data_IF_187473292973
#
_entry.id   IF_187473292973
#
_cell.length_a   1.000
_cell.length_b   1.000
_cell.length_c   1.000
_cell.angle_alpha   90.00
_cell.angle_beta   90.00
_cell.angle_gamma   90.00
#
_symmetry.space_group_name_H-M   'P 1'
#
loop_
_entity.id
_entity.type
_entity.pdbx_description
1 polymer ?
#
# COMPACT_ATOMS: atom_id res chain seq x y z
N UNK A 1 -57.65 -35.28 -41.81
CA UNK A 1 -56.02 -35.94 -41.76
C UNK A 1 -55.59 -34.10 -42.01
N UNK A 2 -55.30 -33.37 -40.64
CA UNK A 2 -54.70 -32.10 -40.70
C UNK A 2 -53.57 -32.10 -39.49
N UNK A 3 -52.55 -32.23 -39.17
CA UNK A 3 -51.51 -32.19 -37.74
C UNK A 3 -51.07 -30.76 -37.62
N UNK A 4 -51.28 -30.42 -36.31
CA UNK A 4 -51.17 -28.95 -36.19
C UNK A 4 -49.87 -29.30 -35.07
N UNK A 5 -48.60 -28.34 -35.73
CA UNK A 5 -47.41 -28.43 -35.90
C UNK A 5 -47.12 -27.54 -34.51
N UNK A 6 -46.30 -28.03 -32.67
CA UNK A 6 -46.38 -27.14 -32.20
C UNK A 6 -45.12 -26.28 -32.69
N UNK A 7 -45.23 -24.97 -32.35
CA UNK A 7 -43.97 -24.01 -32.37
C UNK A 7 -43.54 -23.78 -31.67
N UNK A 8 -42.12 -24.07 -31.43
CA UNK A 8 -41.13 -24.55 -30.48
C UNK A 8 -40.78 -22.56 -30.37
N UNK A 9 -41.12 -21.95 -29.11
CA UNK A 9 -40.30 -20.29 -29.19
C UNK A 9 -38.83 -20.68 -28.65
N UNK A 10 -37.98 -20.88 -29.63
CA UNK A 10 -36.72 -19.88 -29.56
C UNK A 10 -36.37 -19.13 -28.58
N UNK A 11 -35.59 -19.12 -26.97
CA UNK A 11 -35.21 -18.51 -26.21
C UNK A 11 -34.31 -17.95 -26.70
N UNK A 12 -34.58 -16.33 -26.76
CA UNK A 12 -33.20 -15.58 -26.97
C UNK A 12 -31.75 -15.71 -26.26
N UNK A 13 -30.77 -16.12 -26.55
CA UNK A 13 -29.80 -16.88 -25.60
C UNK A 13 -29.03 -15.22 -25.37
N UNK A 14 -29.37 -14.67 -24.24
CA UNK A 14 -28.49 -13.33 -23.91
C UNK A 14 -27.14 -12.89 -24.14
N UNK A 15 -26.76 -12.29 -24.67
CA UNK A 15 -25.31 -12.08 -25.02
C UNK A 15 -24.31 -12.20 -24.40
N UNK A 16 -23.00 -13.13 -24.39
CA UNK A 16 -22.11 -13.34 -23.26
C UNK A 16 -21.76 -11.98 -23.21
N UNK A 17 -21.68 -11.09 -21.85
CA UNK A 17 -20.78 -9.91 -21.33
C UNK A 17 -19.53 -10.03 -22.09
N UNK A 18 -19.62 -8.51 -22.79
CA UNK A 18 -17.58 -9.07 -22.68
C UNK A 18 -16.49 -8.74 -21.92
N UNK A 19 -15.77 -9.69 -22.18
CA UNK A 19 -14.75 -10.13 -20.60
C UNK A 19 -14.38 -8.99 -19.90
N UNK A 20 -13.81 -7.95 -20.57
CA UNK A 20 -13.50 -6.79 -20.19
C UNK A 20 -13.77 -5.90 -19.23
N UNK A 21 -15.45 -5.89 -19.66
CA UNK A 21 -16.64 -5.61 -18.87
C UNK A 21 -16.74 -6.07 -17.44
N UNK A 22 -16.69 -7.26 -17.17
CA UNK A 22 -16.81 -7.97 -15.98
C UNK A 22 -15.78 -7.79 -15.38
N UNK A 23 -14.38 -7.76 -15.62
CA UNK A 23 -13.02 -7.37 -15.03
C UNK A 23 -13.03 -5.97 -14.63
N UNK A 24 -13.75 -5.02 -15.32
CA UNK A 24 -13.64 -3.99 -14.88
C UNK A 24 -14.78 -3.51 -13.68
N UNK A 25 -15.65 -4.14 -14.16
CA UNK A 25 -16.90 -4.14 -12.91
C UNK A 25 -16.67 -4.90 -11.62
N UNK A 26 -15.42 -5.96 -11.55
CA UNK A 26 -14.67 -6.65 -10.18
C UNK A 26 -13.74 -6.01 -9.49
N UNK A 27 -13.16 -5.29 -10.24
CA UNK A 27 -12.18 -4.11 -9.92
C UNK A 27 -12.93 -2.74 -9.12
N UNK A 28 -14.04 -2.68 -10.20
CA UNK A 28 -14.79 -1.17 -9.27
C UNK A 28 -15.35 -1.50 -7.91
N UNK A 29 -15.92 -3.06 -8.15
CA UNK A 29 -16.58 -3.82 -6.53
C UNK A 29 -15.72 -3.62 -5.72
N UNK A 30 -14.04 -4.09 -6.07
CA UNK A 30 -13.06 -4.22 -5.44
C UNK A 30 -13.33 -3.12 -4.74
N UNK A 31 -12.37 -1.73 -5.07
CA UNK A 31 -12.13 -0.35 -4.93
C UNK A 31 -13.21 0.21 -4.38
N UNK A 32 -14.74 0.00 -4.20
CA UNK A 32 -16.15 0.32 -3.01
C UNK A 32 -15.90 -0.58 -1.74
N UNK A 33 -15.44 -1.78 -1.90
CA UNK A 33 -15.30 -2.67 -0.79
C UNK A 33 -14.17 -1.69 0.36
N UNK A 34 -13.02 -1.59 -0.58
CA UNK A 34 -11.98 -0.88 0.36
C UNK A 34 -12.05 0.13 0.58
N UNK A 35 -12.74 1.37 -0.16
CA UNK A 35 -12.77 2.76 0.33
C UNK A 35 -14.22 2.93 1.35
N UNK A 36 -15.29 1.81 1.50
CA UNK A 36 -16.12 1.41 2.79
C UNK A 36 -15.38 1.02 4.03
N UNK A 37 -14.28 0.53 4.02
CA UNK A 37 -14.01 0.17 4.92
C UNK A 37 -12.55 1.04 5.36
N UNK A 38 -11.95 1.84 4.75
CA UNK A 38 -11.02 2.83 5.18
C UNK A 38 -11.38 3.82 5.92
N UNK A 39 -13.12 4.24 5.59
CA UNK A 39 -13.86 5.12 6.10
C UNK A 39 -14.39 4.86 7.72
N UNK A 40 -14.58 2.91 7.89
CA UNK A 40 -14.80 2.47 8.68
C UNK A 40 -14.44 2.58 9.79
N UNK A 41 -12.91 2.05 9.38
CA UNK A 41 -11.36 2.29 9.78
C UNK A 41 -10.92 3.38 11.10
N UNK A 42 -11.03 4.26 9.99
CA UNK A 42 -11.10 5.84 10.65
C UNK A 42 -11.99 6.40 11.44
N UNK A 43 -13.01 5.92 11.62
CA UNK A 43 -14.27 6.63 12.43
C UNK A 43 -14.59 5.66 13.48
N UNK A 44 -14.34 4.67 13.02
CA UNK A 44 -14.79 3.48 14.69
C UNK A 44 -13.68 3.00 14.45
N UNK A 45 -12.38 2.98 14.44
CA UNK A 45 -11.80 2.16 14.60
C UNK A 45 -11.44 0.52 13.67
N UNK A 46 -10.09 0.07 13.84
CA UNK A 46 -10.06 -0.77 13.47
C UNK A 46 -10.81 -2.11 14.14
N UNK A 47 -11.21 -2.63 15.67
CA UNK A 47 -11.61 -3.77 15.94
C UNK A 47 -12.97 -3.34 16.03
N UNK A 48 -13.56 -2.51 16.12
CA UNK A 48 -15.38 -2.29 16.14
C UNK A 48 -15.73 -2.15 15.08
N UNK A 49 -14.56 -2.82 13.23
CA UNK A 49 -15.45 -2.43 11.97
C UNK A 49 -15.49 -3.56 11.58
N UNK A 50 -16.19 -3.93 11.25
CA UNK A 50 -17.08 -5.83 10.84
C UNK A 50 -17.27 -5.67 9.04
N UNK A 51 -17.00 -6.78 8.80
CA UNK A 51 -17.44 -7.34 7.56
C UNK A 51 -18.66 -6.89 6.58
N UNK A 52 -19.87 -7.23 7.94
CA UNK A 52 -21.01 -6.71 7.93
C UNK A 52 -21.08 -5.23 7.92
N UNK A 53 -20.84 -4.17 8.29
CA UNK A 53 -20.84 -2.84 8.50
C UNK A 53 -20.09 -2.99 7.18
N UNK A 54 -18.68 -3.08 6.83
CA UNK A 54 -18.14 -2.66 5.50
C UNK A 54 -19.41 -2.84 4.29
N UNK A 55 -20.17 -4.20 4.33
CA UNK A 55 -20.71 -4.82 2.69
C UNK A 55 -21.97 -3.27 3.07
N UNK A 56 -22.31 -3.30 4.39
CA UNK A 56 -23.70 -2.23 4.24
C UNK A 56 -23.03 -0.90 3.78
N UNK A 57 -22.19 -0.32 3.78
CA UNK A 57 -21.80 0.84 3.35
C UNK A 57 -21.02 0.71 1.73
N UNK A 58 -20.80 -0.41 1.20
CA UNK A 58 -20.06 -0.65 -0.17
C UNK A 58 -21.37 -1.03 -0.66
N UNK A 59 -22.62 -1.04 -0.21
CA UNK A 59 -23.90 -1.34 -0.66
C UNK A 59 -23.83 -2.45 -1.51
N UNK A 60 -23.12 -3.88 -1.10
CA UNK A 60 -22.85 -4.90 -1.45
C UNK A 60 -23.74 -6.40 -0.62
N UNK A 61 -23.94 -7.51 -1.25
CA UNK A 61 -24.12 -8.21 -0.12
C UNK A 61 -22.56 -8.78 0.88
N UNK A 62 -22.67 -9.16 1.74
CA UNK A 62 -21.38 -9.85 3.05
C UNK A 62 -20.68 -10.87 2.45
N UNK A 63 -21.53 -11.53 1.45
CA UNK A 63 -20.69 -12.97 0.37
C UNK A 63 -19.97 -12.12 -0.42
N UNK A 64 -20.68 -10.99 -0.97
CA UNK A 64 -19.84 -10.43 -2.07
C UNK A 64 -18.57 -9.86 -1.09
N UNK A 65 -18.48 -9.31 0.11
CA UNK A 65 -17.18 -9.32 0.47
C UNK A 65 -16.13 -10.13 0.36
N UNK A 66 -16.58 -11.19 0.74
CA UNK A 66 -15.76 -12.14 1.42
C UNK A 66 -15.41 -13.13 -0.11
N UNK A 67 -15.88 -12.82 -0.98
CA UNK A 67 -15.14 -13.34 -2.51
C UNK A 67 -14.37 -12.65 -3.34
N UNK A 68 -13.94 -11.16 -2.31
CA UNK A 68 -12.95 -9.98 -2.93
C UNK A 68 -11.84 -10.55 -1.43
N UNK A 69 -12.05 -10.63 -0.39
CA UNK A 69 -11.17 -10.49 0.75
C UNK A 69 -11.82 -11.59 1.95
N UNK A 70 -10.76 -12.20 2.48
CA UNK A 70 -10.87 -13.09 3.58
C UNK A 70 -11.72 -12.21 5.00
N UNK A 71 -10.24 -11.16 4.81
CA UNK A 71 -10.98 -10.68 6.23
C UNK A 71 -10.64 -9.53 5.74
N UNK A 72 -10.81 -8.32 7.23
CA UNK A 72 -11.17 -7.19 7.21
C UNK A 72 -9.04 -6.50 7.00
N UNK A 73 -8.52 -7.30 7.70
CA UNK A 73 -7.10 -6.61 7.71
C UNK A 73 -6.62 -7.34 5.94
N UNK A 74 -7.41 -7.96 5.30
CA UNK A 74 -6.69 -8.23 3.65
C UNK A 74 -7.18 -6.95 2.94
N UNK A 75 -8.28 -6.34 3.47
CA UNK A 75 -8.90 -4.90 2.97
C UNK A 75 -7.88 -4.08 3.20
N UNK A 76 -7.13 -3.82 4.41
CA UNK A 76 -6.13 -2.77 4.41
C UNK A 76 -5.00 -2.90 4.25
N UNK A 77 -4.53 -4.50 3.78
CA UNK A 77 -3.09 -4.57 3.07
C UNK A 77 -3.74 -4.42 2.06
N UNK A 78 -4.12 -4.75 1.23
CA UNK A 78 -4.95 -4.10 -0.29
C UNK A 78 -4.59 -2.87 -0.69
N UNK A 79 -5.18 -2.05 0.48
CA UNK A 79 -4.96 -0.44 0.34
C UNK A 79 -3.14 -0.38 0.49
N UNK A 80 -2.26 -0.79 1.45
CA UNK A 80 -0.70 -0.85 1.43
C UNK A 80 0.06 -1.11 0.13
N UNK A 81 -1.11 -2.16 -0.33
CA UNK A 81 -0.66 -2.87 -1.55
C UNK A 81 -0.22 -1.87 -2.77
N UNK A 82 -1.36 -1.30 -3.00
CA UNK A 82 -1.64 -0.59 -4.07
C UNK A 82 -0.76 0.91 -3.37
N UNK A 83 -0.37 1.47 -2.76
CA UNK A 83 0.53 2.87 -1.81
C UNK A 83 1.67 2.32 -2.21
N UNK A 84 2.45 1.24 -2.06
CA UNK A 84 3.48 0.59 -2.08
C UNK A 84 3.96 0.36 -3.88
N UNK A 85 2.75 0.16 -4.77
CA UNK A 85 2.89 0.17 -6.35
C UNK A 85 3.16 1.90 -6.62
N UNK A 86 2.14 2.42 -6.21
CA UNK A 86 2.23 4.02 -6.59
C UNK A 86 3.52 4.29 -6.20
N UNK A 87 4.07 4.29 -5.14
CA UNK A 87 5.11 4.72 -4.77
C UNK A 87 6.49 4.22 -5.66
N UNK A 88 6.96 2.95 -5.78
CA UNK A 88 7.41 2.21 -6.72
C UNK A 88 7.86 2.90 -7.96
N UNK A 89 6.64 3.10 -8.17
CA UNK A 89 5.98 3.40 -9.80
C UNK A 89 6.67 4.82 -9.90
N UNK A 90 6.12 5.76 -9.20
CA UNK A 90 6.54 7.06 -8.86
C UNK A 90 8.10 7.63 -9.13
N UNK A 91 8.80 6.48 -7.92
CA UNK A 91 10.21 6.75 -8.13
C UNK A 91 10.81 6.02 -9.99
N UNK A 92 10.17 4.84 -10.04
CA UNK A 92 10.51 4.37 -11.66
C UNK A 92 10.61 5.24 -12.55
N UNK A 93 9.35 5.90 -13.06
CA UNK A 93 8.79 6.73 -14.23
C UNK A 93 9.58 8.23 -14.24
N UNK A 94 9.78 8.53 -12.83
CA UNK A 94 10.75 9.96 -13.01
C UNK A 94 12.02 9.83 -13.66
N UNK A 95 12.59 9.80 -14.68
CA UNK A 95 13.87 9.90 -15.33
C UNK A 95 15.15 10.56 -14.83
N UNK A 96 14.82 12.29 -13.90
CA UNK A 96 15.59 12.34 -12.98
C UNK A 96 16.14 11.73 -12.47
N UNK A 97 15.21 10.69 -11.45
CA UNK A 97 15.70 10.10 -10.35
C UNK A 97 16.85 9.20 -10.83
N UNK A 98 17.53 8.51 -12.13
CA UNK A 98 17.73 7.72 -12.72
C UNK A 98 19.45 7.59 -12.42
N UNK A 99 19.82 9.25 -12.41
CA UNK A 99 21.28 9.36 -12.10
C UNK A 99 21.57 10.40 -11.06
N UNK A 100 20.15 10.38 -10.06
CA UNK A 100 20.27 11.19 -8.87
C UNK A 100 21.25 10.52 -7.59
N UNK A 101 21.55 11.55 -6.51
CA UNK A 101 21.65 10.70 -5.83
C UNK A 101 21.04 10.15 -4.45
N UNK A 102 21.56 8.63 -4.14
CA UNK A 102 20.87 7.81 -3.22
C UNK A 102 19.43 8.52 -2.91
N UNK A 103 19.96 10.00 -1.35
CA UNK A 103 19.13 10.71 -0.55
C UNK A 103 18.28 11.06 -1.32
N UNK A 104 17.89 11.84 -2.68
CA UNK A 104 16.83 12.08 -3.65
C UNK A 104 16.01 11.42 -3.81
N UNK A 105 16.47 9.76 -4.64
CA UNK A 105 15.49 8.93 -5.19
C UNK A 105 15.04 7.98 -3.53
N UNK A 106 15.46 8.41 -1.69
CA UNK A 106 14.87 7.68 -1.11
C UNK A 106 13.74 9.08 -0.56
N UNK A 107 14.15 10.13 -0.97
CA UNK A 107 13.36 11.15 -0.15
C UNK A 107 12.25 11.10 -1.33
N UNK A 108 12.22 11.29 -2.47
CA UNK A 108 10.94 10.85 -3.96
C UNK A 108 10.10 9.44 -3.22
N UNK A 109 10.63 8.40 -2.72
CA UNK A 109 10.25 7.32 -2.89
C UNK A 109 9.12 7.75 -0.94
N UNK A 110 9.76 8.41 -0.06
CA UNK A 110 9.14 8.47 1.05
C UNK A 110 8.24 9.69 0.94
N UNK A 111 8.44 10.61 0.17
CA UNK A 111 7.10 11.59 0.22
C UNK A 111 6.27 11.33 -0.89
N UNK A 112 6.30 10.30 -2.30
CA UNK A 112 5.17 9.89 -2.98
C UNK A 112 3.93 8.79 -1.75
N UNK A 113 4.96 8.31 -0.88
CA UNK A 113 4.20 7.51 0.17
C UNK A 113 3.10 8.69 1.06
N UNK A 114 3.79 9.58 1.40
CA UNK A 114 2.96 10.76 2.33
C UNK A 114 2.41 10.89 1.60
N UNK A 115 2.50 11.38 0.18
CA UNK A 115 1.12 12.33 -1.05
C UNK A 115 0.07 11.10 -0.90
N UNK A 116 0.22 9.83 -1.05
CA UNK A 116 -0.29 9.01 -0.97
C UNK A 116 -1.26 9.02 0.05
N UNK A 117 -0.86 8.85 1.56
CA UNK A 117 -1.07 8.58 2.55
C UNK A 117 -2.34 10.15 3.32
N UNK A 118 -1.95 11.09 2.85
CA UNK A 118 -2.27 12.24 2.95
C UNK A 118 -3.98 12.31 3.19
N UNK A 119 -4.94 11.57 2.08
CA UNK A 119 -5.85 11.83 2.40
C UNK A 119 -7.07 10.61 3.39
N UNK A 120 -5.91 9.86 4.13
CA UNK A 120 -6.36 8.60 4.36
C UNK A 120 -5.63 8.85 5.85
N UNK A 121 -5.24 9.83 6.66
CA UNK A 121 -4.61 10.29 7.90
C UNK A 121 -5.12 9.67 8.99
N UNK A 122 -6.54 9.61 9.44
CA UNK A 122 -7.13 9.15 10.42
C UNK A 122 -7.35 7.53 10.05
N UNK A 123 -7.38 7.14 9.49
CA UNK A 123 -6.97 5.57 9.26
C UNK A 123 -5.79 5.00 9.12
N UNK A 124 -4.83 5.96 8.80
CA UNK A 124 -3.45 5.67 9.03
C UNK A 124 -2.94 5.63 10.93
N UNK A 125 -3.19 6.67 11.12
CA UNK A 125 -3.50 6.45 13.04
C UNK A 125 -4.27 5.20 13.41
N UNK A 126 -4.94 5.00 13.13
CA UNK A 126 -5.78 3.74 13.91
C UNK A 126 -5.17 2.20 13.02
N UNK A 127 -4.57 2.37 11.81
CA UNK A 127 -3.75 1.33 11.56
C UNK A 127 -2.32 1.02 11.92
N UNK A 128 -1.92 2.10 12.17
CA UNK A 128 -0.45 2.22 13.09
C UNK A 128 -0.48 1.69 13.89
N UNK A 129 -1.57 1.75 15.18
CA UNK A 129 -1.92 1.19 16.40
C UNK A 129 -2.47 0.23 15.88
N UNK A 130 -2.91 -0.05 15.40
CA UNK A 130 -3.25 -1.94 15.06
C UNK A 130 -2.04 -2.57 14.87
N UNK A 131 -1.19 -2.20 13.88
CA UNK A 131 0.31 -2.58 13.27
C UNK A 131 1.51 -2.77 14.93
N UNK A 132 1.17 -1.83 15.65
CA UNK A 132 1.96 -2.32 16.92
C UNK A 132 1.73 -3.07 17.96
N UNK A 133 0.64 -3.87 18.01
CA UNK A 133 0.10 -4.98 18.29
C UNK A 133 0.85 -6.13 18.37
N UNK A 134 1.77 -7.12 19.15
CA UNK A 134 2.26 -8.44 18.27
C UNK A 134 1.51 -9.33 17.81
N UNK A 135 -0.12 -9.54 18.35
CA UNK A 135 -0.99 -10.88 17.36
C UNK A 135 -1.42 -9.97 16.24
N UNK A 136 -0.69 -8.79 15.72
CA UNK A 136 -1.37 -7.98 14.45
C UNK A 136 -1.75 -9.00 13.17
N UNK A 137 -2.58 -9.58 12.56
CA UNK A 137 -2.42 -9.73 11.59
C UNK A 137 -2.02 -8.94 10.27
N UNK A 138 -2.26 -7.72 10.97
CA UNK A 138 -2.11 -6.39 9.99
C UNK A 138 -0.42 -6.10 9.65
N UNK A 139 0.25 -6.74 10.83
CA UNK A 139 2.00 -6.30 10.43
C UNK A 139 2.58 -8.03 10.34
N UNK A 140 1.85 -9.23 10.89
CA UNK A 140 2.67 -9.93 10.99
C UNK A 140 1.76 -11.51 10.05
N UNK A 141 1.23 -11.13 9.35
CA UNK A 141 0.53 -11.93 8.46
C UNK A 141 1.66 -12.56 7.36
N UNK A 142 1.41 -13.49 6.53
CA UNK A 142 2.46 -13.61 5.65
C UNK A 142 2.34 -12.64 4.34
N UNK A 143 0.83 -12.23 3.86
CA UNK A 143 0.67 -10.90 3.28
C UNK A 143 1.58 -9.96 3.32
N UNK A 144 1.30 -9.27 5.23
CA UNK A 144 1.99 -8.01 5.29
C UNK A 144 3.92 -8.52 4.99
N UNK A 145 4.18 -9.96 5.35
CA UNK A 145 5.58 -9.96 5.29
C UNK A 145 6.26 -9.95 3.86
N UNK A 146 5.17 -10.21 2.93
CA UNK A 146 5.66 -10.38 1.33
C UNK A 146 5.61 -8.99 0.64
N UNK A 147 4.25 -7.84 1.23
CA UNK A 147 4.59 -7.04 0.94
C UNK A 147 5.78 -5.80 1.65
N UNK A 148 6.54 -5.98 2.86
CA UNK A 148 7.53 -5.57 3.39
C UNK A 148 8.63 -5.87 2.64
N UNK A 149 8.77 -7.30 2.22
CA UNK A 149 9.96 -8.34 1.66
C UNK A 149 9.95 -7.39 0.12
N UNK A 150 8.99 -6.88 -0.51
CA UNK A 150 8.43 -6.51 -2.11
C UNK A 150 9.38 -4.74 -1.74
N UNK A 151 8.90 -4.59 -0.35
CA UNK A 151 9.19 -2.87 -0.53
C UNK A 151 10.65 -3.15 -0.06
N UNK A 152 11.06 -3.51 0.61
CA UNK A 152 12.83 -3.83 0.87
C UNK A 152 13.19 -3.84 -0.06
N UNK A 153 13.20 -5.22 -1.10
CA UNK A 153 13.35 -5.45 -2.03
C UNK A 153 14.24 -4.22 -3.08
N UNK A 154 13.01 -3.18 -3.19
CA UNK A 154 13.20 -1.96 -3.65
C UNK A 154 14.48 -0.93 -3.53
N UNK A 155 14.01 -1.01 -2.06
CA UNK A 155 15.09 0.20 -1.48
C UNK A 155 16.37 -0.55 -1.27
N UNK A 156 16.52 -2.05 -1.15
CA UNK A 156 17.72 -2.35 -1.40
C UNK A 156 18.37 -2.61 -2.96
N UNK A 157 17.31 -2.42 -4.18
CA UNK A 157 17.98 -1.77 -5.19
C UNK A 157 18.35 -0.80 -5.25
N UNK A 158 17.60 0.49 -4.84
CA UNK A 158 18.25 1.95 -4.78
C UNK A 158 19.68 1.69 -4.14
N UNK A 159 19.95 1.00 -3.31
CA UNK A 159 20.93 1.11 -2.20
C UNK A 159 22.33 1.00 -3.23
N UNK A 160 22.13 -0.31 -3.56
CA UNK A 160 23.03 -0.97 -4.86
C UNK A 160 23.05 -0.37 -6.07
N UNK A 161 22.16 0.23 -6.74
CA UNK A 161 22.53 0.86 -7.85
C UNK A 161 23.34 2.17 -7.10
N UNK A 162 23.41 2.45 -6.30
CA UNK A 162 23.99 4.02 -5.74
C UNK A 162 25.12 4.02 -5.18
N UNK A 163 25.55 3.20 -4.66
CA UNK A 163 26.23 1.98 -3.68
C UNK A 163 26.98 0.77 -3.99
N UNK A 164 27.49 0.63 -5.18
CA UNK A 164 27.48 -0.85 -5.61
C UNK A 164 28.52 -1.22 -4.58
N UNK A 165 29.65 -0.97 -4.38
CA UNK A 165 31.02 -0.98 -3.62
C UNK A 165 30.65 -2.06 -1.99
N UNK A 166 29.12 -2.07 -1.58
CA UNK A 166 28.75 -2.26 -0.48
C UNK A 166 28.13 -3.52 0.16
N UNK A 167 28.44 -4.17 -0.96
CA UNK A 167 27.88 -5.92 -0.36
C UNK A 167 28.27 -6.45 -0.32
N UNK A 168 29.41 -6.04 0.97
CA UNK A 168 30.77 -6.82 1.82
C UNK A 168 30.37 -6.70 2.68
N UNK A 169 30.04 -4.89 3.53
CA UNK A 169 30.11 -4.89 4.74
C UNK A 169 28.98 -5.13 5.64
N UNK A 170 28.91 -5.24 7.07
CA UNK A 170 27.79 -5.86 7.97
C UNK A 170 26.68 -4.68 8.28
N UNK A 171 27.11 -3.49 7.61
CA UNK A 171 25.64 -2.62 7.91
C UNK A 171 25.07 -2.60 6.38
N UNK A 172 24.99 -2.80 5.34
CA UNK A 172 24.41 -3.09 4.24
C UNK A 172 23.43 -4.37 4.32
N UNK A 173 23.66 -5.29 4.96
CA UNK A 173 22.45 -6.17 4.69
C UNK A 173 21.06 -5.70 5.82
N UNK A 174 21.85 -4.93 6.98
CA UNK A 174 20.72 -4.06 7.84
C UNK A 174 20.29 -3.07 7.28
N UNK A 175 20.51 -2.15 5.74
CA UNK A 175 20.50 -1.19 5.76
C UNK A 175 18.83 -0.67 5.32
N UNK A 176 17.91 -1.63 4.17
CA UNK A 176 16.67 -2.02 3.90
C UNK A 176 15.69 -1.96 5.39
N UNK A 177 16.13 -2.62 6.63
CA UNK A 177 15.36 -2.62 7.49
C UNK A 177 15.78 -1.52 8.57
N UNK A 178 16.65 -1.05 9.01
CA UNK A 178 17.03 0.00 9.53
C UNK A 178 15.95 1.89 8.36
N UNK A 179 15.85 1.18 7.21
CA UNK A 179 14.81 2.13 6.56
C UNK A 179 13.74 1.90 6.38
N UNK A 180 13.31 0.27 6.95
CA UNK A 180 12.19 0.21 7.41
C UNK A 180 11.39 1.14 8.88
N UNK A 181 12.59 0.58 9.37
CA UNK A 181 12.15 1.36 10.63
C UNK A 181 11.96 2.87 10.76
N UNK A 182 12.71 3.35 10.01
CA UNK A 182 13.28 4.77 10.14
C UNK A 182 11.64 5.52 9.75
N UNK A 183 11.35 4.85 8.39
CA UNK A 183 10.19 4.96 7.94
C UNK A 183 8.27 4.59 8.96
N UNK A 184 8.78 3.87 9.62
CA UNK A 184 7.71 3.58 10.73
C UNK A 184 8.12 4.94 11.43
N UNK A 185 9.40 5.16 11.67
CA UNK A 185 8.94 6.50 12.74
C UNK A 185 8.80 7.78 11.85
N UNK A 186 9.36 7.93 10.72
CA UNK A 186 9.01 9.03 10.13
C UNK A 186 7.64 9.29 9.81
N UNK A 187 6.68 8.05 9.63
CA UNK A 187 5.38 7.62 9.78
C UNK A 187 4.61 8.67 10.68
N UNK A 188 5.26 7.93 12.09
CA UNK A 188 4.47 8.45 13.33
C UNK A 188 5.07 10.01 13.29
N UNK A 189 6.21 10.38 13.50
CA UNK A 189 6.46 11.91 13.32
C UNK A 189 4.91 12.52 12.69
N UNK A 190 5.28 12.20 11.25
CA UNK A 190 4.03 12.58 9.93
C UNK A 190 2.74 12.66 10.41
N UNK A 191 2.11 11.67 11.59
CA UNK A 191 1.05 11.63 11.74
C UNK A 191 0.92 13.08 13.24
N UNK A 192 1.43 12.93 14.02
CA UNK A 192 1.72 14.33 14.92
C UNK A 192 2.26 15.35 14.64
N UNK A 193 2.67 15.62 13.08
CA UNK A 193 2.74 16.87 12.55
C UNK A 193 1.54 17.90 12.19
N UNK A 194 0.81 18.74 12.54
CA UNK A 194 0.40 20.19 12.61
C UNK A 194 0.90 21.13 11.35
N UNK A 195 1.79 20.97 10.89
CA UNK A 195 2.55 21.95 9.93
C UNK A 195 1.46 22.06 9.08
N UNK A 196 1.85 23.43 8.38
CA UNK A 196 0.92 23.34 7.02
C UNK A 196 1.48 22.11 6.00
N UNK A 197 0.21 21.90 5.32
CA UNK A 197 1.14 20.71 4.17
C UNK A 197 2.12 19.71 5.29
N UNK A 198 2.51 19.68 6.15
CA UNK A 198 3.44 18.72 6.59
C UNK A 198 4.81 19.05 6.39
N UNK A 199 5.35 20.63 6.69
CA UNK A 199 6.34 20.75 6.24
C UNK A 199 7.58 20.61 7.13
N UNK A 200 7.33 20.33 8.38
CA UNK A 200 8.21 19.86 9.61
C UNK A 200 8.52 18.37 9.27
N UNK A 201 7.86 17.71 8.62
CA UNK A 201 7.67 16.45 7.86
C UNK A 201 8.58 16.21 6.87
N UNK A 202 8.85 17.21 6.10
CA UNK A 202 9.19 17.10 5.43
C UNK A 202 10.77 17.66 4.90
N UNK A 203 10.82 18.69 6.15
CA UNK A 203 12.16 19.27 6.32
C UNK A 203 12.60 18.78 7.06
N UNK A 204 12.40 17.20 7.92
CA UNK A 204 13.25 16.50 9.18
C UNK A 204 13.60 15.01 8.00
N UNK A 205 12.53 14.95 7.17
CA UNK A 205 13.21 13.92 5.83
C UNK A 205 14.32 14.23 5.12
N UNK A 206 14.15 15.74 4.68
CA UNK A 206 15.76 16.30 3.80
C UNK A 206 16.85 15.94 4.80
N UNK A 207 16.53 16.12 5.89
CA UNK A 207 18.08 16.49 6.72
C UNK A 207 18.18 15.34 7.19
N UNK A 208 17.49 14.32 7.66
CA UNK A 208 17.58 13.16 8.19
C UNK A 208 18.28 12.05 7.22
N UNK A 209 17.87 11.87 5.95
CA UNK A 209 18.36 11.20 5.01
C UNK A 209 19.88 11.30 4.52
N UNK A 210 19.57 12.69 4.31
CA UNK A 210 21.29 13.23 3.95
C UNK A 210 22.24 13.10 5.22
N UNK A 211 21.65 12.57 6.64
CA UNK A 211 22.86 11.74 7.51
C UNK A 211 22.36 10.64 7.43
N UNK A 212 21.54 9.88 7.60
CA UNK A 212 22.00 8.80 7.04
C UNK A 212 22.77 7.88 5.70
N UNK A 213 22.06 8.21 4.82
CA UNK A 213 23.33 8.52 3.33
C UNK A 213 24.36 8.88 4.03
N UNK A 214 24.81 9.73 4.79
CA UNK A 214 26.82 10.00 5.06
C UNK A 214 26.87 9.07 5.89
N UNK A 215 26.06 8.63 6.90
CA UNK A 215 26.66 7.34 7.48
C UNK A 215 26.76 6.07 6.84
N UNK A 216 25.95 5.47 6.08
CA UNK A 216 26.62 4.46 5.26
C UNK A 216 27.52 4.69 4.32
N UNK A 217 27.75 5.89 3.80
CA UNK A 217 28.76 6.18 2.87
C UNK A 217 29.99 6.15 3.66
N UNK A 218 30.07 6.35 5.18
CA UNK A 218 31.37 6.59 6.29
C UNK A 218 31.83 5.49 6.76
N UNK A 219 30.83 4.49 7.07
CA UNK A 219 30.47 2.80 7.50
C UNK A 219 31.32 2.16 6.75
N UNK A 220 31.75 2.33 4.95
CA UNK A 220 32.73 1.94 4.22
C UNK A 220 34.39 2.49 4.01
N UNK A 221 34.32 3.81 5.39
CA UNK A 221 35.84 4.11 5.23
C UNK A 221 36.63 3.48 6.48
N UNK A 222 36.61 2.50 7.02
CA UNK A 222 37.24 2.01 8.34
C UNK A 222 37.20 -0.12 8.39
#
# INVERSE_FOLDING_TARGET
MAARTPSVTRRARRPARPRGRRAAAKAATRERITAAALHLFASKGFDATTTRAIAVRARVAEGTVFNYFATKEDIALHFFEQEVDSAIAAVRRNARLRKAPLEEKLFALIQSQIEYLTPYENFIGAAFVQALRPSSTLAFSLRAFALRARYLAFVQELIQESLPRHGANAMAWAAPQAFWIYYLGMLLYWLHDQSPGKQNTLAFLDRSLALGVRMLRKGTLG
#
